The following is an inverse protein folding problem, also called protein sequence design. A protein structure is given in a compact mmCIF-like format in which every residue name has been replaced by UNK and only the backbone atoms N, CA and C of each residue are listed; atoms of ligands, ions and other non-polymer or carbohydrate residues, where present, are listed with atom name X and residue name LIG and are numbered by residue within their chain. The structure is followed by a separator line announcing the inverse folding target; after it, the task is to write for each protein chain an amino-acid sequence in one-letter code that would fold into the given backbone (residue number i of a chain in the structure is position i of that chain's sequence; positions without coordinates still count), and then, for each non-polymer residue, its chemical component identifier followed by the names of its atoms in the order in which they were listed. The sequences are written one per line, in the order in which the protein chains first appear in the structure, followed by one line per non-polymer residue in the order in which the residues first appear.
data_IF_849687288015
#
_entry.id   IF_849687288015
#
_cell.length_a   1.000
_cell.length_b   1.000
_cell.length_c   1.000
_cell.angle_alpha   90.00
_cell.angle_beta   90.00
_cell.angle_gamma   90.00
#
_symmetry.space_group_name_H-M   'P 1'
#
loop_
_entity.id
_entity.type
_entity.pdbx_description
1 polymer ?
#
# COMPACT_ATOMS: atom_id res chain seq x y z
N UNK A 1 13.36 -23.44 9.02
CA UNK A 1 13.45 -22.29 10.31
C UNK A 1 13.85 -21.09 9.38
N UNK A 2 12.42 -20.63 9.95
CA UNK A 2 11.77 -19.44 9.29
C UNK A 2 12.87 -18.38 10.49
N UNK A 3 13.93 -17.77 9.36
CA UNK A 3 14.08 -16.09 9.26
C UNK A 3 13.70 -15.47 9.61
N UNK A 4 13.32 -14.87 10.48
CA UNK A 4 12.94 -13.83 11.10
C UNK A 4 13.39 -12.51 10.40
N UNK A 5 12.77 -12.13 9.54
CA UNK A 5 13.76 -10.92 8.59
C UNK A 5 13.43 -9.63 9.54
N UNK A 6 14.79 -9.53 9.74
CA UNK A 6 14.89 -8.79 10.71
C UNK A 6 13.87 -7.24 10.46
N UNK A 7 12.96 -6.51 11.49
CA UNK A 7 12.08 -5.60 11.25
C UNK A 7 12.57 -4.33 10.68
N UNK A 8 12.37 -3.63 9.67
CA UNK A 8 12.78 -1.58 9.77
C UNK A 8 11.59 -1.29 10.49
N UNK A 9 11.83 -0.67 11.67
CA UNK A 9 11.42 0.19 12.58
C UNK A 9 10.74 1.61 11.70
N UNK A 10 9.35 1.71 12.50
CA UNK A 10 8.87 2.65 11.98
C UNK A 10 9.43 4.01 12.06
N UNK A 11 9.56 4.66 10.65
CA UNK A 11 10.29 6.20 10.49
C UNK A 11 11.60 5.83 10.11
N UNK A 12 11.56 4.49 9.80
CA UNK A 12 13.20 4.43 9.44
C UNK A 12 13.41 3.94 7.85
N UNK A 13 12.11 3.39 7.72
CA UNK A 13 11.73 2.77 6.04
C UNK A 13 11.15 3.42 5.49
N UNK A 14 11.49 3.63 3.72
CA UNK A 14 10.58 4.14 2.80
C UNK A 14 9.63 4.79 2.95
N UNK A 15 8.60 4.22 3.86
CA UNK A 15 7.85 5.12 4.10
C UNK A 15 7.72 6.62 4.39
N UNK A 16 9.05 7.48 4.86
CA UNK A 16 9.60 8.44 4.61
C UNK A 16 9.48 8.78 3.67
N UNK A 17 9.81 8.42 2.44
CA UNK A 17 9.64 9.10 1.09
C UNK A 17 8.40 9.57 0.67
N UNK A 18 7.20 9.10 1.58
CA UNK A 18 6.13 9.65 1.12
C UNK A 18 5.87 11.02 2.07
N UNK A 19 6.15 10.93 3.03
CA UNK A 19 6.45 12.27 3.88
C UNK A 19 6.84 12.99 3.37
N UNK A 20 8.28 13.04 2.84
CA UNK A 20 9.28 13.68 2.33
C UNK A 20 8.81 14.11 0.88
N UNK A 21 7.71 13.58 0.14
CA UNK A 21 7.36 13.67 -1.12
C UNK A 21 7.30 15.39 -1.63
N UNK A 22 6.66 16.04 -0.47
CA UNK A 22 6.32 17.46 -0.85
C UNK A 22 7.88 18.37 -0.79
N UNK A 23 9.02 18.05 -0.52
CA UNK A 23 10.21 18.80 -0.78
C UNK A 23 10.89 17.99 -1.84
N UNK A 24 10.63 17.08 -2.64
CA UNK A 24 10.91 16.80 -4.24
C UNK A 24 10.76 17.70 -5.37
N UNK A 25 12.08 18.20 -5.66
CA UNK A 25 11.84 19.67 -6.58
C UNK A 25 11.17 19.45 -7.76
N UNK A 26 11.07 18.59 -8.48
CA UNK A 26 10.31 17.81 -9.98
C UNK A 26 8.59 17.25 -9.31
N UNK A 27 8.29 17.34 -8.37
CA UNK A 27 7.05 16.44 -7.62
C UNK A 27 5.58 17.11 -9.04
N UNK A 28 4.90 16.38 -9.20
CA UNK A 28 3.92 16.99 -10.11
C UNK A 28 2.49 16.51 -9.30
N UNK A 29 2.73 16.50 -8.08
CA UNK A 29 1.45 16.60 -7.13
C UNK A 29 1.81 17.28 -6.27
N UNK A 30 1.15 17.92 -5.59
CA UNK A 30 1.60 19.06 -4.06
C UNK A 30 2.52 18.30 -2.63
N UNK A 31 1.27 16.94 -2.42
CA UNK A 31 1.67 16.07 -1.70
C UNK A 31 2.05 14.57 -1.88
N UNK A 32 1.54 13.76 -0.95
CA UNK A 32 2.35 12.42 -1.47
C UNK A 32 0.32 12.10 -1.49
N UNK A 33 -0.17 12.88 -0.60
CA UNK A 33 -1.84 12.19 -0.52
C UNK A 33 -2.56 12.38 -1.67
N UNK A 34 -2.27 13.51 -2.54
CA UNK A 34 -2.99 14.31 -3.52
C UNK A 34 -2.11 12.83 -4.67
N UNK A 35 -0.92 12.66 -4.68
CA UNK A 35 -0.59 11.55 -5.47
C UNK A 35 -0.98 10.23 -5.38
N UNK A 36 -1.15 9.60 -4.32
CA UNK A 36 -1.60 8.89 -4.00
C UNK A 36 -3.61 8.28 -4.38
N UNK A 37 -3.68 9.56 -4.16
CA UNK A 37 -5.42 9.81 -4.78
C UNK A 37 -5.67 9.72 -6.05
N UNK A 38 -4.54 10.59 -6.68
CA UNK A 38 -4.71 10.46 -8.64
C UNK A 38 -4.19 8.88 -8.91
N UNK A 39 -3.18 8.17 -8.01
CA UNK A 39 -3.40 7.36 -8.74
C UNK A 39 -4.07 5.76 -8.30
N UNK A 40 -4.43 6.39 -7.20
CA UNK A 40 -5.56 4.91 -6.59
C UNK A 40 -6.86 5.53 -7.81
N UNK A 41 -7.46 6.06 -8.19
CA UNK A 41 -8.10 6.69 -9.18
C UNK A 41 -8.40 5.79 -10.55
N UNK A 42 -7.29 5.29 -11.03
CA UNK A 42 -6.61 4.76 -12.01
C UNK A 42 -7.44 3.15 -11.83
N UNK A 43 -7.54 2.70 -10.44
CA UNK A 43 -8.15 1.31 -10.78
C UNK A 43 -9.47 1.51 -10.39
N UNK A 44 -10.38 2.42 -10.25
CA UNK A 44 -11.52 2.73 -9.86
C UNK A 44 -12.70 1.91 -10.47
N UNK A 45 -12.19 1.99 -12.19
CA UNK A 45 -13.09 1.14 -13.57
C UNK A 45 -12.78 -0.52 -12.57
N UNK A 46 -12.13 -0.75 -11.93
CA UNK A 46 -11.23 -2.50 -12.09
C UNK A 46 -12.32 -2.41 -10.70
N UNK A 47 -12.09 -1.96 -9.65
CA UNK A 47 -12.93 -1.96 -8.81
C UNK A 47 -13.90 -2.63 -9.06
N UNK A 48 -14.94 -1.43 -9.72
CA UNK A 48 -16.56 -2.09 -10.21
C UNK A 48 -16.88 -3.49 -10.32
N UNK A 49 -15.45 -4.33 -11.09
CA UNK A 49 -16.05 -5.27 -11.83
C UNK A 49 -15.15 -6.46 -10.79
N UNK A 50 -14.69 -6.13 -9.33
CA UNK A 50 -13.86 -7.07 -7.92
C UNK A 50 -15.32 -7.77 -7.26
N UNK A 51 -15.20 -8.99 -7.34
CA UNK A 51 -16.72 -9.90 -7.14
C UNK A 51 -16.21 -9.61 -5.31
N UNK A 52 -15.13 -9.61 -4.54
CA UNK A 52 -14.89 -9.71 -3.19
C UNK A 52 -15.03 -8.42 -2.35
N UNK A 53 -15.89 -7.10 -3.22
CA UNK A 53 -15.36 -5.65 -2.59
C UNK A 53 -15.87 -5.92 -1.01
N UNK A 54 -16.80 -6.17 -0.64
CA UNK A 54 -17.10 -5.77 0.93
C UNK A 54 -15.55 -6.09 1.53
N UNK A 55 -15.88 -7.68 1.79
CA UNK A 55 -14.32 -8.82 2.18
C UNK A 55 -13.36 -7.99 2.17
N UNK A 56 -12.87 -7.80 0.66
CA UNK A 56 -11.53 -6.83 0.73
C UNK A 56 -11.80 -5.38 1.58
N UNK A 57 -12.91 -4.76 1.53
CA UNK A 57 -12.85 -3.45 2.25
C UNK A 57 -12.87 -3.51 3.45
N UNK A 58 -13.07 -4.41 4.40
CA UNK A 58 -13.50 -4.86 5.48
C UNK A 58 -12.04 -5.34 6.19
N UNK A 59 -11.18 -5.81 4.99
CA UNK A 59 -9.78 -6.59 5.43
C UNK A 59 -8.76 -5.17 5.68
N UNK A 60 -9.33 -3.95 4.85
CA UNK A 60 -8.52 -2.84 4.69
C UNK A 60 -9.09 -1.68 5.52
N UNK A 61 -9.77 -1.71 6.41
CA UNK A 61 -10.33 -1.26 7.66
C UNK A 61 -11.59 0.24 6.98
N UNK A 62 -12.13 -0.16 5.86
CA UNK A 62 -13.06 0.64 4.92
C UNK A 62 -11.86 1.91 4.41
N UNK A 63 -10.91 1.42 3.84
CA UNK A 63 -9.93 2.22 3.11
C UNK A 63 -10.55 1.92 1.47
N UNK A 64 -11.02 2.61 1.13
CA UNK A 64 -11.60 2.30 -0.07
C UNK A 64 -10.24 2.41 -0.90
N UNK A 65 -9.61 3.52 -1.44
CA UNK A 65 -8.24 3.73 -2.11
C UNK A 65 -7.55 2.86 -2.18
N UNK A 66 -7.30 2.28 -0.83
CA UNK A 66 -6.32 0.83 -0.80
C UNK A 66 -7.05 -0.31 -1.24
N UNK A 67 -8.28 -0.64 -1.14
CA UNK A 67 -8.85 -1.52 -1.60
C UNK A 67 -8.93 -1.57 -3.37
N UNK A 68 -9.26 -0.71 -3.76
CA UNK A 68 -9.42 -0.26 -5.53
C UNK A 68 -7.52 -0.72 -5.82
N UNK A 69 -6.87 -0.06 -5.42
CA UNK A 69 -5.44 -0.50 -5.52
C UNK A 69 -5.14 -1.60 -5.44
N UNK A 70 -5.51 -2.28 -4.04
CA UNK A 70 -5.54 -4.23 -4.18
C UNK A 70 -6.32 -4.96 -5.17
N UNK A 71 -7.15 -4.67 -5.09
CA UNK A 71 -7.92 -5.06 -6.27
C UNK A 71 -7.25 -5.65 -7.82
N UNK A 72 -7.09 -4.15 -8.29
CA UNK A 72 -6.55 -3.99 -9.22
C UNK A 72 -5.27 -4.75 -9.66
N UNK A 73 -3.53 -4.64 -8.44
CA UNK A 73 -2.73 -4.95 -8.69
C UNK A 73 -2.56 -6.49 -8.35
N UNK A 74 -3.16 -6.79 -7.42
CA UNK A 74 -3.46 -8.10 -6.27
C UNK A 74 -4.33 -8.87 -7.34
N UNK A 75 -5.34 -8.31 -6.79
CA UNK A 75 -6.87 -9.21 -7.50
C UNK A 75 -7.50 -10.14 -6.46
N UNK A 76 -7.93 -11.60 -7.04
CA UNK A 76 -8.52 -12.30 -6.00
C UNK A 76 -7.46 -13.02 -5.31
N UNK A 77 -5.97 -12.64 -5.68
CA UNK A 77 -5.35 -13.44 -4.79
C UNK A 77 -4.94 -12.77 -3.32
N UNK A 78 -5.87 -11.83 -3.32
CA UNK A 78 -5.35 -10.98 -1.77
C UNK A 78 -5.46 -11.02 -0.66
N UNK A 79 -6.31 -12.08 -0.38
CA UNK A 79 -6.35 -12.63 1.07
C UNK A 79 -4.65 -13.21 1.55
N UNK A 80 -4.34 -14.07 0.50
CA UNK A 80 -3.06 -14.30 0.49
C UNK A 80 -1.98 -13.74 0.27
N UNK A 81 -1.83 -12.85 -0.28
CA UNK A 81 -0.97 -11.50 -0.72
C UNK A 81 -0.80 -10.93 1.20
N UNK A 82 -1.99 -10.90 1.87
CA UNK A 82 -2.28 -9.73 3.08
C UNK A 82 -1.63 -10.48 4.28
N UNK A 83 -0.76 -12.00 3.53
CA UNK A 83 -0.10 -12.74 4.99
C UNK A 83 1.11 -13.11 4.75
N UNK A 84 1.66 -12.37 3.80
CA UNK A 84 3.16 -12.59 2.58
C UNK A 84 4.05 -11.43 4.15
N UNK A 85 5.01 -12.37 4.48
CA UNK A 85 6.07 -11.74 4.83
C UNK A 85 7.29 -11.29 3.91
N UNK A 86 7.59 -11.36 2.90
CA UNK A 86 8.24 -11.34 1.79
C UNK A 86 8.43 -10.25 0.63
N UNK A 87 7.43 -9.27 1.04
CA UNK A 87 7.02 -8.04 0.12
C UNK A 87 8.58 -7.31 0.43
N UNK A 88 9.48 -7.04 -0.61
CA UNK A 88 10.49 -5.88 -0.56
C UNK A 88 9.80 -5.00 -0.55
N UNK A 89 10.35 -3.98 0.55
CA UNK A 89 10.02 -2.88 0.75
C UNK A 89 8.96 -2.66 1.81
N UNK A 90 8.38 -3.55 2.53
CA UNK A 90 7.60 -3.75 3.64
C UNK A 90 8.33 -3.47 4.93
N UNK A 91 9.70 -3.69 4.68
CA UNK A 91 10.68 -3.99 6.18
C UNK A 91 10.50 -4.95 6.72
N UNK A 92 10.26 -6.29 6.42
CA UNK A 92 9.72 -7.46 7.17
C UNK A 92 8.61 -7.70 7.52
N UNK A 93 7.52 -6.55 7.57
CA UNK A 93 6.11 -6.94 7.49
C UNK A 93 5.80 -6.87 6.56
N UNK A 94 4.36 -7.91 6.82
CA UNK A 94 3.10 -8.22 6.17
C UNK A 94 2.51 -7.40 5.67
N UNK A 95 1.41 -7.33 4.77
CA UNK A 95 0.39 -6.44 4.40
C UNK A 95 -0.49 -5.99 5.34
N UNK A 96 -1.17 -7.00 5.86
CA UNK A 96 -2.00 -7.22 7.03
C UNK A 96 -1.25 -6.49 8.38
N UNK A 97 -0.08 -6.43 8.35
CA UNK A 97 0.59 -5.81 9.95
C UNK A 97 0.68 -4.47 9.54
N UNK A 98 1.05 -4.07 8.11
CA UNK A 98 1.00 -2.66 7.78
C UNK A 98 -0.45 -1.80 7.99
N UNK A 99 -1.38 -2.53 8.15
CA UNK A 99 -2.95 -1.78 8.23
C UNK A 99 -2.97 -1.53 9.92
N UNK A 100 -2.05 -1.97 10.32
CA UNK A 100 -2.15 -1.62 12.49
C UNK A 100 -1.80 -0.39 12.24
N UNK A 101 -0.61 0.35 11.34
CA UNK A 101 -0.21 1.54 11.83
C UNK A 101 -0.17 2.52 10.45
N UNK A 102 -0.18 4.07 11.23
CA UNK A 102 -0.63 4.83 10.03
C UNK A 102 1.08 4.70 8.94
N UNK A 103 2.42 4.33 9.81
CA UNK A 103 3.37 4.28 9.21
C UNK A 103 3.51 3.00 8.22
N UNK A 104 2.83 1.92 8.32
CA UNK A 104 2.49 0.88 7.72
C UNK A 104 1.89 0.99 6.53
N UNK A 105 0.64 2.04 6.92
CA UNK A 105 -0.13 2.48 5.51
C UNK A 105 0.78 3.32 4.76
N UNK A 106 1.70 3.88 5.05
CA UNK A 106 2.44 4.49 4.19
C UNK A 106 3.72 3.84 3.27
N UNK A 107 4.03 2.47 3.66
CA UNK A 107 4.45 1.81 3.54
C UNK A 107 3.95 1.35 2.33
N UNK A 108 2.54 0.65 2.34
CA UNK A 108 1.84 0.40 1.75
C UNK A 108 1.54 0.96 0.55
N UNK A 109 0.81 2.36 0.85
CA UNK A 109 1.32 3.25 -0.02
C UNK A 109 2.25 3.89 -0.98
N UNK A 110 3.18 3.80 -0.80
CA UNK A 110 4.56 3.73 -1.22
C UNK A 110 4.86 2.38 -1.96
N UNK A 111 4.38 1.58 -1.75
CA UNK A 111 4.85 0.11 -2.48
C UNK A 111 4.18 0.03 -3.46
N UNK A 112 2.96 0.43 -3.53
CA UNK A 112 1.88 0.80 -4.99
C UNK A 112 2.95 1.70 -5.98
N UNK A 113 2.75 3.13 -5.46
CA UNK A 113 3.31 3.97 -5.96
C UNK A 113 4.74 3.99 -6.97
N UNK A 114 5.46 3.07 -6.41
CA UNK A 114 6.66 2.70 -6.39
C UNK A 114 6.58 1.24 -8.46
N UNK A 115 5.71 0.95 -7.87
CA UNK A 115 5.41 -0.22 -8.98
C UNK A 115 5.35 0.28 -10.23
N UNK A 116 4.64 1.84 -10.55
CA UNK A 116 4.37 2.42 -11.41
C UNK A 116 5.10 3.23 -11.57
N UNK A 117 6.55 2.92 -11.55
CA UNK A 117 7.48 3.90 -12.27
C UNK A 117 8.41 2.94 -12.91
#
# INVERSE_FOLDING_TARGET
MSHKRERTPEGQGFELDYDRYSSRLNRKFANADEWWNSYSDLAQEEWGKFSRQQDLLEKVNGDHRLAWIIAHFVGESYEHWLTRDDIDGLGGYSPSECLETTWGVKRLRMLFMQMAC
#
